data_IF_814435700193
#
_entry.id   IF_814435700193
#
_cell.length_a   1.000
_cell.length_b   1.000
_cell.length_c   1.000
_cell.angle_alpha   90.00
_cell.angle_beta   90.00
_cell.angle_gamma   90.00
#
_symmetry.space_group_name_H-M   'P 1'
#
loop_
_entity.id
_entity.type
_entity.pdbx_description
1 polymer ?
#
# COMPACT_ATOMS: atom_id res chain seq x y z
N UNK A 1 8.75 -1.41 4.00
CA UNK A 1 8.83 -1.59 2.71
C UNK A 1 8.03 -0.24 1.73
N UNK A 2 8.52 0.07 0.67
CA UNK A 2 7.91 1.39 -0.21
C UNK A 2 8.01 0.62 -1.86
N UNK A 3 6.51 1.43 -2.41
CA UNK A 3 6.53 1.77 -3.55
C UNK A 3 8.18 1.29 -4.32
N UNK A 4 7.90 0.55 -5.43
CA UNK A 4 8.93 0.31 -6.12
C UNK A 4 9.60 1.59 -6.91
N UNK A 5 9.09 2.46 -7.46
CA UNK A 5 9.48 2.93 -8.23
C UNK A 5 9.91 4.21 -6.77
N UNK A 6 9.45 5.10 -6.31
CA UNK A 6 9.76 5.30 -4.79
C UNK A 6 11.22 4.98 -4.19
N UNK A 7 11.28 3.39 -4.11
CA UNK A 7 12.60 2.95 -3.88
C UNK A 7 14.12 2.70 -4.80
N UNK A 8 13.86 3.24 -6.04
CA UNK A 8 14.43 3.16 -7.32
C UNK A 8 15.11 5.03 -7.01
N UNK A 9 13.70 5.80 -7.39
CA UNK A 9 13.78 7.19 -7.20
C UNK A 9 14.97 7.51 -6.07
N UNK A 10 14.91 6.94 -4.99
CA UNK A 10 15.62 7.06 -3.53
C UNK A 10 16.73 6.57 -3.48
N UNK A 11 17.34 5.41 -4.00
CA UNK A 11 18.75 4.94 -4.12
C UNK A 11 19.21 4.87 -5.32
N UNK A 12 18.69 5.33 -6.32
CA UNK A 12 19.07 5.25 -7.73
C UNK A 12 19.58 6.58 -8.33
N UNK A 13 18.58 7.88 -8.07
CA UNK A 13 18.13 9.13 -8.82
C UNK A 13 18.78 9.91 -7.95
N UNK A 14 18.33 9.94 -6.66
CA UNK A 14 18.25 10.94 -5.82
C UNK A 14 19.99 10.58 -5.18
N UNK A 15 20.33 9.38 -4.62
CA UNK A 15 21.51 9.07 -4.60
C UNK A 15 22.23 9.69 -5.45
N UNK A 16 22.64 8.90 -6.23
CA UNK A 16 23.12 8.71 -7.90
C UNK A 16 23.78 9.82 -8.00
N UNK A 17 22.53 10.97 -8.52
CA UNK A 17 22.97 12.07 -9.02
C UNK A 17 22.86 13.05 -8.93
N UNK A 18 21.80 13.25 -7.72
CA UNK A 18 22.01 14.31 -6.78
C UNK A 18 22.53 14.24 -5.09
N UNK A 19 23.29 12.98 -4.92
CA UNK A 19 24.03 13.05 -4.08
C UNK A 19 22.96 13.18 -2.63
N UNK A 20 22.01 12.95 -2.84
CA UNK A 20 20.99 12.37 -1.39
C UNK A 20 21.44 11.39 -0.85
N UNK A 21 22.00 11.63 0.49
CA UNK A 21 21.85 10.37 1.74
C UNK A 21 20.78 9.62 1.63
N UNK A 22 20.25 8.75 1.72
CA UNK A 22 19.39 7.79 1.85
C UNK A 22 19.66 6.45 2.49
N UNK A 23 18.95 5.94 3.72
CA UNK A 23 19.33 5.10 4.14
C UNK A 23 17.80 4.07 4.27
N UNK A 24 17.61 3.25 3.81
CA UNK A 24 16.24 1.90 3.87
C UNK A 24 16.66 1.52 5.47
N UNK A 25 15.43 1.64 6.17
CA UNK A 25 15.19 0.77 7.53
C UNK A 25 13.78 0.19 7.93
N UNK A 26 13.68 -0.42 8.20
CA UNK A 26 12.50 -0.81 8.83
C UNK A 26 11.47 -0.69 9.68
N UNK A 27 10.37 0.27 9.36
CA UNK A 27 9.87 1.26 9.59
C UNK A 27 9.25 0.75 10.87
N UNK A 28 8.40 -0.09 10.77
CA UNK A 28 7.73 -1.30 11.56
C UNK A 28 8.32 -1.19 13.41
N UNK A 29 9.47 -1.09 13.31
CA UNK A 29 10.51 -0.67 14.50
C UNK A 29 11.16 0.43 14.85
N UNK A 30 10.24 1.02 16.09
CA UNK A 30 10.86 2.75 16.14
C UNK A 30 12.44 2.85 16.62
N UNK A 31 12.67 1.73 17.53
CA UNK A 31 14.24 1.90 17.64
C UNK A 31 15.17 1.53 16.86
N UNK A 32 14.93 0.84 15.32
CA UNK A 32 15.64 1.05 14.48
C UNK A 32 15.22 2.38 13.82
N UNK A 33 14.61 2.77 13.40
CA UNK A 33 14.16 3.93 12.82
C UNK A 33 14.78 5.21 13.92
N UNK A 34 15.20 4.89 14.87
CA UNK A 34 15.69 5.98 15.60
C UNK A 34 17.20 5.93 15.73
N UNK A 35 17.56 4.67 15.88
CA UNK A 35 19.16 4.31 15.38
C UNK A 35 19.68 4.63 13.87
N UNK A 36 18.73 4.95 12.85
CA UNK A 36 19.23 5.41 11.66
C UNK A 36 19.31 6.64 11.40
N UNK A 37 18.75 7.46 12.23
CA UNK A 37 18.61 9.33 12.52
C UNK A 37 19.99 9.79 12.22
N UNK A 38 20.51 10.92 11.21
CA UNK A 38 21.67 11.23 11.35
C UNK A 38 21.16 13.05 11.74
N UNK A 39 22.16 13.29 11.87
CA UNK A 39 22.40 14.56 12.30
C UNK A 39 21.76 16.15 11.21
N UNK A 40 22.14 15.41 9.71
CA UNK A 40 22.05 15.56 8.27
C UNK A 40 20.41 14.94 7.89
N UNK A 41 19.72 14.26 8.88
CA UNK A 41 18.38 13.77 8.14
C UNK A 41 17.44 15.30 8.25
N UNK A 42 16.83 14.94 6.97
CA UNK A 42 15.81 16.20 7.42
C UNK A 42 14.32 15.67 6.34
N UNK A 43 14.24 14.03 5.94
CA UNK A 43 13.09 13.66 5.58
C UNK A 43 13.03 12.19 6.42
N UNK A 44 11.92 11.71 6.88
CA UNK A 44 11.91 10.43 7.35
C UNK A 44 10.14 9.91 6.21
N UNK A 45 10.47 9.19 5.21
CA UNK A 45 9.12 8.59 4.45
C UNK A 45 9.38 7.85 4.82
N UNK A 46 8.07 7.55 4.87
CA UNK A 46 7.02 6.07 5.25
C UNK A 46 5.87 5.50 4.11
N UNK A 47 5.40 4.45 4.19
CA UNK A 47 4.67 4.00 3.50
C UNK A 47 3.52 2.95 4.54
N UNK A 48 2.59 3.04 5.06
CA UNK A 48 1.92 2.36 5.61
C UNK A 48 0.09 2.73 5.66
N UNK A 49 -0.44 1.47 4.64
CA UNK A 49 -0.03 0.06 5.35
C UNK A 49 1.39 0.14 3.96
N UNK A 50 2.21 -0.59 4.23
CA UNK A 50 3.59 -0.81 3.22
C UNK A 50 2.97 -1.91 1.76
N UNK A 51 3.20 -1.41 0.80
CA UNK A 51 3.39 -2.57 -0.37
C UNK A 51 4.72 -2.95 -0.61
N UNK A 52 4.38 -4.49 -0.92
CA UNK A 52 3.34 -5.25 -0.75
C UNK A 52 2.77 -5.80 0.84
N UNK A 53 3.88 -6.41 1.38
CA UNK A 53 3.76 -6.52 2.79
C UNK A 53 2.94 -5.91 3.63
N UNK A 54 1.70 -5.20 3.47
CA UNK A 54 1.19 -4.86 4.16
C UNK A 54 1.63 -4.45 6.22
N UNK A 55 3.03 -3.88 5.68
CA UNK A 55 3.67 -3.64 7.35
C UNK A 55 2.99 -2.33 7.74
N UNK A 56 2.81 -2.11 9.19
CA UNK A 56 2.39 -0.81 9.62
C UNK A 56 2.99 -0.24 10.49
N UNK A 57 3.67 1.02 10.43
CA UNK A 57 4.43 1.84 11.23
C UNK A 57 3.30 3.07 12.08
N UNK A 58 3.85 2.77 12.80
CA UNK A 58 3.39 3.82 13.70
C UNK A 58 3.70 5.03 13.32
N UNK A 59 2.77 5.82 12.59
CA UNK A 59 2.81 7.23 12.29
C UNK A 59 2.91 8.14 13.12
N UNK A 60 2.36 8.22 14.54
CA UNK A 60 2.27 9.12 15.59
C UNK A 60 3.89 9.47 16.27
N UNK A 61 4.36 8.53 16.55
CA UNK A 61 5.88 7.81 17.25
C UNK A 61 7.05 7.88 16.22
N UNK A 62 6.88 8.39 14.80
CA UNK A 62 7.90 8.67 13.87
C UNK A 62 7.62 10.03 13.81
N UNK A 63 6.71 10.82 13.67
CA UNK A 63 6.55 12.23 13.38
C UNK A 63 7.09 12.44 15.08
N UNK A 64 6.80 12.25 16.18
CA UNK A 64 7.67 12.59 17.03
C UNK A 64 9.17 12.64 16.72
N UNK A 65 9.23 11.47 16.83
CA UNK A 65 11.21 11.16 16.54
C UNK A 65 11.68 12.06 15.65
N UNK A 66 10.84 11.89 14.15
CA UNK A 66 11.20 12.95 13.29
C UNK A 66 11.37 14.50 14.12
N UNK A 67 10.61 15.04 14.04
CA UNK A 67 10.63 16.40 14.69
C UNK A 67 11.55 16.47 15.88
N UNK A 68 11.08 16.00 16.90
CA UNK A 68 12.80 15.88 17.91
C UNK A 68 14.12 16.05 17.33
N UNK A 69 14.26 15.71 16.22
CA UNK A 69 15.61 15.97 15.37
C UNK A 69 15.56 16.64 14.16
N UNK A 70 14.83 17.35 13.94
CA UNK A 70 14.21 19.11 13.22
C UNK A 70 14.15 18.16 11.59
N UNK A 71 13.41 16.86 11.34
CA UNK A 71 13.58 16.45 10.35
C UNK A 71 11.77 16.31 10.33
N UNK A 72 10.77 16.02 8.79
CA UNK A 72 9.66 15.91 8.70
C UNK A 72 9.50 14.66 8.30
N UNK A 73 8.33 14.48 8.67
CA UNK A 73 7.96 13.17 8.01
C UNK A 73 6.71 13.17 6.75
N UNK A 74 6.83 12.63 5.69
CA UNK A 74 6.27 12.37 4.49
C UNK A 74 5.69 10.85 4.62
N UNK A 75 4.40 10.51 4.70
CA UNK A 75 3.66 9.34 4.94
C UNK A 75 2.82 8.97 3.75
N UNK A 76 3.25 7.93 2.09
CA UNK A 76 2.25 7.64 1.55
C UNK A 76 0.88 6.45 2.29
N UNK A 77 -0.03 7.40 1.90
CA UNK A 77 -1.52 7.12 2.61
C UNK A 77 -2.41 6.05 1.48
N UNK A 78 -1.74 5.73 0.58
CA UNK A 78 -2.41 5.60 -0.76
C UNK A 78 -3.67 3.82 -0.21
N UNK A 79 -2.43 3.24 0.30
CA UNK A 79 -3.27 1.58 0.76
C UNK A 79 -4.71 2.14 1.77
N UNK A 80 -4.73 2.87 2.02
CA UNK A 80 -5.57 3.34 3.17
C UNK A 80 -6.62 4.32 2.43
N UNK A 81 -6.23 5.17 2.00
CA UNK A 81 -6.69 6.30 1.83
C UNK A 81 -7.51 7.40 2.88
N UNK A 82 -7.63 8.88 2.37
CA UNK A 82 -8.12 9.51 3.21
C UNK A 82 -9.40 9.29 4.56
N UNK A 83 -9.94 8.26 3.63
CA UNK A 83 -11.02 7.59 4.44
C UNK A 83 -10.71 6.49 5.79
N UNK A 84 -9.90 5.93 5.77
CA UNK A 84 -9.62 4.91 6.23
C UNK A 84 -8.36 5.79 7.60
N UNK A 85 -7.49 6.46 7.32
CA UNK A 85 -6.62 6.81 7.81
C UNK A 85 -5.93 8.54 7.44
N UNK A 86 -5.34 9.72 8.78
CA UNK A 86 -5.53 10.55 7.97
C UNK A 86 -4.11 10.86 8.73
N UNK A 87 -3.07 10.96 8.12
CA UNK A 87 -1.52 11.28 8.45
C UNK A 87 -1.19 12.34 9.29
N UNK A 88 -1.82 13.20 8.20
CA UNK A 88 -1.39 14.67 8.97
C UNK A 88 -2.41 14.84 10.68
N UNK A 89 -3.40 14.03 10.56
CA UNK A 89 -4.01 14.72 12.40
C UNK A 89 -3.33 13.93 13.28
N UNK A 90 -1.80 12.87 12.74
CA UNK A 90 -1.39 11.71 13.47
C UNK A 90 0.58 12.40 13.21
N UNK A 91 0.16 13.97 13.01
CA UNK A 91 1.69 14.59 13.60
C UNK A 91 2.56 14.67 11.88
N UNK A 92 2.16 13.46 10.74
CA UNK A 92 2.90 13.83 9.89
C UNK A 92 3.22 15.23 8.57
N UNK A 93 3.60 15.97 8.25
CA UNK A 93 3.94 16.85 7.80
C UNK A 93 3.60 17.03 6.16
N UNK A 94 3.75 15.91 5.12
CA UNK A 94 3.30 15.33 4.37
C UNK A 94 2.73 14.22 4.57
N UNK A 95 1.18 14.17 3.83
CA UNK A 95 0.80 12.99 3.10
C UNK A 95 0.46 12.92 1.74
N UNK A 96 1.31 11.67 1.08
CA UNK A 96 1.58 11.35 -0.26
C UNK A 96 0.32 10.46 -0.46
N UNK A 97 -0.53 10.87 -1.63
CA UNK A 97 -1.61 9.86 -2.14
C UNK A 97 -1.47 9.50 -3.79
N UNK A 98 -1.83 8.01 -4.12
CA UNK A 98 -1.80 8.10 -5.48
C UNK A 98 -3.43 8.16 -5.96
N UNK A 99 -3.56 9.13 -6.61
CA UNK A 99 -5.37 9.04 -7.10
C UNK A 99 -5.52 8.38 -8.09
N UNK A 100 -4.47 7.79 -8.31
CA UNK A 100 -4.38 6.58 -9.47
C UNK A 100 -5.40 5.41 -8.99
N UNK A 101 -5.33 5.58 -7.32
CA UNK A 101 -5.96 4.58 -6.42
C UNK A 101 -7.19 4.81 -6.27
N UNK A 102 -7.63 4.15 -4.94
CA UNK A 102 -8.64 4.49 -4.30
C UNK A 102 -9.60 5.92 -4.55
N UNK A 103 -8.99 6.76 -4.34
CA UNK A 103 -9.32 8.17 -4.71
C UNK A 103 -10.21 8.39 -5.85
N UNK A 104 -9.23 7.82 -7.29
CA UNK A 104 -10.12 7.99 -8.55
C UNK A 104 -11.04 6.67 -8.30
N UNK A 105 -10.40 5.33 -8.37
CA UNK A 105 -11.42 4.20 -8.07
C UNK A 105 -11.83 3.25 -9.08
N UNK A 106 -11.56 4.23 -10.38
CA UNK A 106 -12.33 3.70 -11.84
C UNK A 106 -11.11 3.15 -12.90
N UNK A 107 -9.61 3.13 -12.26
CA UNK A 107 -8.94 2.24 -13.17
C UNK A 107 -8.72 3.04 -14.82
N UNK A 108 -9.33 4.27 -14.84
CA UNK A 108 -9.07 5.00 -15.85
C UNK A 108 -8.42 6.63 -16.01
N UNK A 109 -7.55 6.95 -15.10
CA UNK A 109 -6.70 7.73 -14.90
C UNK A 109 -5.79 7.82 -13.91
N UNK A 110 -4.58 8.69 -14.28
CA UNK A 110 -3.49 8.57 -13.32
C UNK A 110 -3.85 9.69 -12.86
N UNK A 111 -2.84 9.98 -11.43
CA UNK A 111 -2.63 11.43 -10.53
C UNK A 111 -2.01 10.89 -9.51
N UNK A 112 -1.30 11.91 -8.63
CA UNK A 112 -0.68 12.20 -7.91
C UNK A 112 -1.09 13.26 -6.60
N UNK A 113 -1.34 12.98 -5.47
CA UNK A 113 -1.03 14.47 -4.64
C UNK A 113 -0.29 14.37 -3.41
N UNK A 114 0.17 15.76 -2.90
CA UNK A 114 1.18 16.03 -2.00
C UNK A 114 0.22 16.66 -0.86
N UNK A 115 -0.80 16.49 0.50
CA UNK A 115 -1.55 17.19 1.42
C UNK A 115 -0.69 17.50 2.35
N UNK A 116 -0.38 18.87 2.59
CA UNK A 116 0.59 19.34 3.69
C UNK A 116 0.32 20.72 4.23
N UNK A 117 0.89 21.52 4.92
CA UNK A 117 0.96 22.87 5.34
C UNK A 117 1.31 23.60 3.82
N UNK A 118 0.68 24.96 3.95
CA UNK A 118 0.42 25.81 2.60
C UNK A 118 2.22 26.34 2.46
N UNK A 119 2.72 26.49 3.28
CA UNK A 119 4.16 27.05 2.93
C UNK A 119 4.93 26.09 2.53
N UNK A 120 5.19 24.95 2.83
CA UNK A 120 5.90 23.66 2.34
C UNK A 120 5.55 23.55 1.13
N UNK A 121 4.17 23.41 0.72
CA UNK A 121 3.43 23.19 -0.91
C UNK A 121 3.71 24.14 -1.85
N UNK A 122 4.09 25.85 -0.98
CA UNK A 122 3.72 26.64 -2.04
C UNK A 122 5.60 27.04 -2.58
N UNK A 123 6.46 26.15 -1.68
CA UNK A 123 7.56 26.06 -2.47
C UNK A 123 7.71 24.43 -3.42
N UNK A 124 6.90 23.83 -2.81
CA UNK A 124 6.86 22.37 -3.83
C UNK A 124 6.09 22.82 -5.19
N UNK A 125 5.20 23.79 -5.30
CA UNK A 125 4.84 24.24 -6.61
C UNK A 125 5.58 25.12 -7.00
N UNK A 126 6.25 25.77 -6.72
CA UNK A 126 6.90 26.74 -7.34
C UNK A 126 8.03 26.30 -7.96
N UNK A 127 9.02 25.65 -7.42
CA UNK A 127 10.31 24.46 -7.81
C UNK A 127 9.95 23.56 -8.27
N UNK A 128 8.84 22.51 -7.89
CA UNK A 128 9.04 20.98 -8.82
C UNK A 128 7.54 21.01 -9.75
N UNK A 129 6.54 21.66 -9.57
CA UNK A 129 5.67 21.34 -9.93
C UNK A 129 6.20 22.71 -11.50
N UNK A 130 6.43 23.33 -11.58
CA UNK A 130 7.13 24.51 -12.48
C UNK A 130 7.70 23.75 -13.34
N UNK A 131 8.82 23.68 -12.19
CA UNK A 131 10.70 23.18 -12.88
C UNK A 131 10.91 21.84 -13.43
N UNK A 132 10.06 20.88 -13.06
CA UNK A 132 9.76 19.46 -13.46
C UNK A 132 8.65 18.70 -14.20
N UNK A 133 7.99 20.13 -14.07
CA UNK A 133 6.27 19.27 -15.46
C UNK A 133 5.65 18.67 -15.19
N UNK A 134 5.37 18.08 -13.44
CA UNK A 134 4.81 17.27 -12.73
C UNK A 134 3.13 17.46 -12.95
N UNK A 135 3.23 17.85 -14.05
CA UNK A 135 1.07 18.54 -13.87
C UNK A 135 0.28 17.67 -14.31
N UNK A 136 -0.69 17.43 -13.65
CA UNK A 136 -1.80 16.61 -14.10
C UNK A 136 -2.78 17.26 -15.20
N UNK A 137 -2.80 16.54 -15.98
CA UNK A 137 -3.72 16.90 -17.26
C UNK A 137 -5.37 17.24 -17.01
N UNK A 138 -5.80 18.30 -17.57
CA UNK A 138 -7.41 18.64 -16.79
C UNK A 138 -8.44 17.15 -16.93
N UNK A 139 -8.40 16.52 -18.33
CA UNK A 139 -8.95 15.39 -18.18
C UNK A 139 -8.69 14.37 -17.38
N UNK A 140 -7.65 13.86 -16.87
CA UNK A 140 -7.00 12.93 -15.72
C UNK A 140 -8.10 13.77 -14.52
N UNK A 141 -7.52 15.33 -14.25
CA UNK A 141 -8.34 15.90 -13.36
C UNK A 141 -9.69 15.71 -12.76
N UNK A 142 -10.65 16.15 -14.21
CA UNK A 142 -11.86 15.62 -14.05
C UNK A 142 -12.45 14.59 -13.75
N UNK A 143 -11.65 13.22 -14.35
CA UNK A 143 -12.05 11.95 -13.99
C UNK A 143 -11.84 11.66 -12.75
N UNK A 144 -10.91 12.04 -11.84
CA UNK A 144 -10.38 11.71 -10.51
C UNK A 144 -11.19 12.34 -9.38
N UNK A 145 -11.96 14.01 -10.06
CA UNK A 145 -12.88 14.88 -9.05
C UNK A 145 -13.80 14.22 -9.07
N UNK A 146 -14.44 13.49 -10.63
CA UNK A 146 -15.46 12.90 -10.33
C UNK A 146 -15.84 11.20 -9.57
N UNK A 147 -14.73 10.57 -9.58
CA UNK A 147 -14.17 9.20 -8.97
C UNK A 147 -14.12 9.59 -7.66
N UNK A 148 -13.59 10.86 -7.16
CA UNK A 148 -13.83 10.94 -5.78
C UNK A 148 -14.67 11.10 -5.05
N UNK A 149 -15.78 11.34 -5.63
CA UNK A 149 -17.04 11.49 -4.88
C UNK A 149 -18.10 10.60 -4.43
N UNK A 150 -17.49 9.21 -5.17
CA UNK A 150 -17.93 7.66 -4.33
C UNK A 150 -17.11 6.93 -3.09
N UNK A 151 -16.03 7.76 -3.19
CA UNK A 151 -14.86 7.23 -2.38
C UNK A 151 -15.40 6.57 -1.05
N UNK A 152 -16.04 7.46 -0.42
CA UNK A 152 -16.77 6.81 1.16
C UNK A 152 -17.19 5.69 0.88
N UNK A 153 -18.23 5.36 0.15
CA UNK A 153 -19.36 4.09 -0.51
C UNK A 153 -18.56 3.14 -0.57
N UNK A 154 -17.16 3.22 -1.88
CA UNK A 154 -16.25 2.53 -2.30
C UNK A 154 -15.72 2.04 -1.50
N UNK A 155 -14.93 2.59 -0.42
CA UNK A 155 -14.35 2.16 0.81
C UNK A 155 -14.76 1.80 1.91
N UNK A 156 -15.84 1.96 1.86
CA UNK A 156 -16.60 0.65 3.01
C UNK A 156 -17.03 -0.74 2.32
N UNK A 157 -17.14 -0.69 1.06
CA UNK A 157 -17.49 -1.88 0.71
C UNK A 157 -15.85 -2.50 0.29
N UNK A 158 -14.62 -1.78 0.05
CA UNK A 158 -13.40 -2.47 0.00
C UNK A 158 -13.15 -2.74 1.43
N UNK A 159 -13.25 -2.07 2.64
CA UNK A 159 -12.91 -3.00 3.50
C UNK A 159 -14.06 -4.37 4.34
N UNK A 160 -14.82 -3.97 4.17
CA UNK A 160 -15.72 -5.38 4.09
C UNK A 160 -15.52 -6.55 3.53
N UNK A 161 -15.45 -6.44 1.99
CA UNK A 161 -14.94 -7.62 1.36
C UNK A 161 -13.46 -7.97 1.90
N UNK A 162 -12.82 -7.49 1.72
CA UNK A 162 -10.90 -8.00 2.23
C UNK A 162 -11.11 -8.42 3.47
N UNK A 163 -11.92 -7.80 4.48
CA UNK A 163 -11.90 -8.54 5.89
C UNK A 163 -12.67 -10.09 5.64
N UNK A 164 -13.97 -9.98 4.97
CA UNK A 164 -14.29 -11.32 4.65
C UNK A 164 -13.46 -12.62 3.47
N UNK A 165 -13.14 -11.96 2.64
CA UNK A 165 -11.85 -12.49 1.95
C UNK A 165 -10.44 -12.89 2.82
N UNK A 166 -10.40 -12.36 3.75
CA UNK A 166 -9.26 -12.58 4.56
C UNK A 166 -9.28 -13.30 5.45
N UNK A 167 -10.52 -13.70 5.90
CA UNK A 167 -10.65 -14.59 7.05
C UNK A 167 -11.47 -15.65 6.31
N UNK A 168 -11.86 -16.06 4.81
CA UNK A 168 -11.70 -17.01 4.33
C UNK A 168 -10.72 -17.91 4.32
N UNK A 169 -9.37 -17.11 3.37
CA UNK A 169 -8.19 -17.55 3.30
C UNK A 169 -7.58 -17.71 4.53
N UNK A 170 -7.61 -17.74 5.73
CA UNK A 170 -7.05 -18.33 6.82
C UNK A 170 -7.84 -19.76 7.02
N UNK A 171 -9.02 -19.89 6.52
CA UNK A 171 -9.54 -21.42 6.63
C UNK A 171 -8.74 -22.19 5.57
N UNK A 172 -8.14 -21.56 4.55
CA UNK A 172 -7.77 -22.82 3.63
C UNK A 172 -6.38 -23.29 3.84
N UNK A 173 -6.54 -24.95 3.99
CA UNK A 173 -5.16 -25.63 4.06
C UNK A 173 -3.92 -25.01 3.18
N UNK A 174 -4.29 -24.88 2.28
CA UNK A 174 -3.31 -24.66 1.15
C UNK A 174 -2.65 -23.22 1.00
N UNK A 175 -3.22 -22.47 2.22
CA UNK A 175 -2.65 -21.24 2.36
C UNK A 175 -1.90 -21.16 3.02
N UNK A 176 -0.49 -20.62 3.32
CA UNK A 176 0.31 -20.64 4.10
C UNK A 176 0.49 -19.23 5.51
N UNK A 177 0.44 -18.14 5.09
CA UNK A 177 -0.09 -17.31 5.64
C UNK A 177 -0.79 -15.73 5.01
N UNK A 178 -1.02 -15.47 5.43
CA UNK A 178 -2.32 -14.26 5.31
C UNK A 178 -1.99 -12.62 6.15
N UNK A 179 -1.44 -11.45 5.24
CA UNK A 179 -1.33 -10.56 5.59
C UNK A 179 -2.40 -9.31 5.56
N UNK A 180 -3.43 -8.92 6.73
CA UNK A 180 -4.10 -8.10 6.27
C UNK A 180 -4.35 -7.37 7.46
N UNK A 181 -4.29 -6.03 8.07
CA UNK A 181 -3.95 -5.27 8.92
C UNK A 181 -5.29 -5.34 9.68
N UNK A 182 -6.32 -5.70 9.09
CA UNK A 182 -8.05 -6.01 10.15
C UNK A 182 -7.85 -7.57 10.49
N UNK A 183 -6.91 -8.40 11.00
CA UNK A 183 -7.20 -9.54 11.59
C UNK A 183 -6.00 -9.52 12.22
N UNK A 184 -6.65 -10.04 13.69
CA UNK A 184 -6.15 -9.98 14.80
C UNK A 184 -5.14 -10.30 15.33
N UNK A 185 -4.65 -11.41 14.28
CA UNK A 185 -3.20 -11.79 14.01
C UNK A 185 -2.06 -11.32 13.41
N UNK A 186 -2.39 -10.13 12.76
CA UNK A 186 -1.76 -9.31 12.77
C UNK A 186 -0.46 -8.50 13.39
N UNK A 187 0.79 -8.89 13.26
CA UNK A 187 1.91 -8.24 13.89
C UNK A 187 1.37 -6.96 14.65
N UNK A 188 0.87 -5.95 14.01
CA UNK A 188 0.76 -4.49 14.09
C UNK A 188 -1.37 -4.22 14.23
N UNK A 189 -1.56 -5.11 13.91
CA UNK A 189 -3.02 -4.65 14.48
C UNK A 189 -3.41 -4.07 15.59
N UNK A 190 -2.87 -3.49 16.26
CA UNK A 190 -3.55 -2.89 17.82
C UNK A 190 -2.70 -1.19 17.15
N UNK A 191 -2.06 -0.94 16.55
CA UNK A 191 -1.37 -0.06 15.54
C UNK A 191 -2.52 0.21 14.62
N UNK A 192 -2.95 -0.13 14.03
CA UNK A 192 -3.43 -0.64 12.56
C UNK A 192 -4.97 0.10 13.18
N UNK A 193 -5.42 -0.40 14.35
CA UNK A 193 -6.83 -0.24 14.99
C UNK A 193 -7.09 1.49 15.57
N UNK A 194 -6.17 1.76 16.08
CA UNK A 194 -5.59 3.02 16.41
C UNK A 194 -5.59 4.32 15.48
N UNK A 195 -5.09 4.19 14.30
CA UNK A 195 -4.71 4.83 13.53
C UNK A 195 -5.52 4.88 12.03
N UNK A 196 -6.26 4.12 11.93
CA UNK A 196 -7.39 3.31 11.15
C UNK A 196 -8.68 3.47 11.22
N UNK A 197 -9.39 4.40 11.14
CA UNK A 197 -10.54 4.56 11.92
C UNK A 197 -11.78 3.71 11.42
N UNK A 198 -11.92 3.89 9.81
CA UNK A 198 -13.03 3.51 9.41
C UNK A 198 -12.72 2.28 8.81
N UNK A 199 -11.65 1.62 8.77
CA UNK A 199 -11.32 0.11 8.18
C UNK A 199 -9.87 -0.07 7.64
N UNK A 200 -9.36 -1.35 7.36
CA UNK A 200 -8.38 -1.67 7.13
C UNK A 200 -7.10 -1.93 5.59
N UNK A 201 -8.44 -1.06 4.23
CA UNK A 201 -8.17 -1.37 3.50
C UNK A 201 -8.42 -2.33 2.54
N UNK A 202 -8.93 -2.24 0.87
CA UNK A 202 -9.17 -3.21 0.27
C UNK A 202 -8.07 -4.34 -0.11
N UNK A 203 -6.36 -3.91 0.35
CA UNK A 203 -5.32 -4.59 -0.39
C UNK A 203 -5.34 -5.60 0.57
N UNK A 204 -5.00 -7.22 0.27
CA UNK A 204 -4.01 -7.81 1.44
C UNK A 204 -2.90 -9.07 0.34
N UNK A 205 -2.31 -9.66 1.46
CA UNK A 205 -1.28 -10.56 0.52
C UNK A 205 -1.42 -11.74 1.17
N UNK A 206 -1.23 -12.66 0.49
CA UNK A 206 -1.12 -14.51 1.01
C UNK A 206 -0.37 -14.74 -0.01
N UNK A 207 0.53 -15.94 0.86
CA UNK A 207 1.15 -17.15 0.31
C UNK A 207 0.40 -18.66 -0.14
N UNK A 208 0.99 -19.55 -0.67
CA UNK A 208 0.45 -21.00 -0.71
C UNK A 208 1.60 -21.75 -0.57
N UNK A 209 0.74 -23.06 0.14
CA UNK A 209 1.85 -24.17 0.33
C UNK A 209 2.03 -25.15 -0.90
N UNK A 210 2.99 -24.18 -1.81
CA UNK A 210 2.77 -24.63 -3.30
C UNK A 210 3.89 -23.94 -4.09
N UNK A 211 4.51 -24.43 -5.28
CA UNK A 211 5.31 -24.44 -5.74
C UNK A 211 5.37 -22.79 -6.84
N UNK A 212 5.88 -22.54 -7.46
CA UNK A 212 5.75 -21.15 -8.68
C UNK A 212 5.09 -21.45 -9.26
N UNK A 213 5.22 -22.70 -10.20
CA UNK A 213 4.24 -23.15 -11.38
C UNK A 213 2.71 -23.28 -10.50
N UNK A 214 2.55 -23.72 -10.02
CA UNK A 214 1.09 -23.69 -9.14
C UNK A 214 0.66 -21.87 -8.51
N UNK A 215 1.28 -21.23 -8.55
CA UNK A 215 0.81 -19.61 -8.42
C UNK A 215 0.48 -19.07 -9.84
N UNK A 216 1.15 -19.84 -10.71
CA UNK A 216 0.76 -19.09 -12.52
C UNK A 216 -0.50 -19.67 -12.97
N UNK A 217 -0.78 -21.64 -12.44
CA UNK A 217 -1.85 -22.05 -12.74
C UNK A 217 -3.21 -21.32 -12.12
N UNK A 218 -2.84 -21.11 -10.90
CA UNK A 218 -3.53 -20.68 -9.84
C UNK A 218 -4.42 -19.78 -10.75
N UNK A 219 -3.87 -18.61 -10.87
CA UNK A 219 -4.83 -17.37 -11.58
C UNK A 219 -5.42 -17.55 -12.90
N UNK A 220 -4.73 -18.91 -13.71
CA UNK A 220 -5.56 -19.18 -14.82
C UNK A 220 -6.82 -19.59 -14.41
N UNK A 221 -6.89 -20.12 -13.34
CA UNK A 221 -8.75 -20.66 -13.12
C UNK A 221 -9.49 -19.71 -12.61
N UNK A 222 -9.35 -18.35 -12.31
CA UNK A 222 -10.21 -17.49 -12.16
C UNK A 222 -11.13 -16.61 -13.32
N UNK A 223 -12.30 -16.33 -12.69
CA UNK A 223 -13.37 -15.64 -13.35
C UNK A 223 -14.04 -14.33 -13.01
N UNK A 224 -13.52 -14.14 -11.89
CA UNK A 224 -14.29 -12.73 -11.94
C UNK A 224 -13.18 -11.94 -11.21
N UNK A 225 -11.92 -12.54 -10.34
CA UNK A 225 -10.73 -11.82 -10.46
C UNK A 225 -9.52 -11.54 -11.64
N UNK A 226 -9.57 -10.74 -11.72
CA UNK A 226 -8.40 -10.03 -12.99
C UNK A 226 -7.31 -10.34 -12.58
N UNK A 227 -6.02 -11.05 -13.30
CA UNK A 227 -4.72 -10.92 -13.20
C UNK A 227 -4.43 -9.89 -14.05
N UNK A 228 -3.58 -8.91 -12.74
CA UNK A 228 -3.53 -7.78 -13.05
C UNK A 228 -2.66 -7.11 -12.04
N UNK A 229 -1.64 -6.06 -12.24
CA UNK A 229 -0.99 -5.29 -11.67
C UNK A 229 -2.05 -3.86 -11.43
N UNK A 230 -1.48 -2.78 -10.56
CA UNK A 230 -2.32 -1.63 -9.93
C UNK A 230 -3.09 -2.21 -8.82
N UNK A 231 -4.11 -1.14 -8.04
CA UNK A 231 -4.85 -1.58 -7.37
C UNK A 231 -6.13 -0.55 -6.79
N UNK A 232 -7.07 -1.00 -5.84
CA UNK A 232 -7.80 0.39 -5.53
C UNK A 232 -8.81 0.62 -6.61
N UNK A 233 -8.99 0.02 -7.70
CA UNK A 233 -10.52 0.11 -8.48
C UNK A 233 -11.52 -0.45 -7.98
N UNK A 234 -12.75 -1.04 -8.69
CA UNK A 234 -14.20 -1.01 -8.64
C UNK A 234 -13.97 -3.08 -8.47
N UNK A 235 -13.10 -3.08 -9.42
CA UNK A 235 -12.61 -4.71 -9.99
C UNK A 235 -11.94 -5.13 -8.87
N UNK A 236 -11.84 -6.23 -8.67
CA UNK A 236 -10.53 -7.15 -7.94
C UNK A 236 -9.92 -8.02 -8.84
N UNK A 237 -8.68 -7.53 -8.37
CA UNK A 237 -7.10 -7.48 -8.59
C UNK A 237 -5.73 -8.53 -8.47
N UNK A 238 -5.86 -9.49 -9.09
CA UNK A 238 -4.54 -10.46 -7.89
C UNK A 238 -3.31 -10.41 -8.99
N UNK A 239 -1.78 -10.27 -8.02
CA UNK A 239 -0.44 -10.02 -9.02
C UNK A 239 0.32 -11.30 -7.91
N UNK A 240 0.89 -12.29 -9.10
CA UNK A 240 1.80 -12.93 -8.13
C UNK A 240 3.33 -12.24 -8.38
N UNK A 241 3.83 -12.51 -6.97
CA UNK A 241 4.92 -11.39 -6.48
C UNK A 241 5.86 -12.27 -5.94
N UNK A 242 7.30 -12.06 -5.58
CA UNK A 242 8.23 -12.81 -4.76
C UNK A 242 9.27 -12.98 -5.85
N UNK A 243 9.16 -13.52 -6.88
CA UNK A 243 10.14 -13.89 -7.88
C UNK A 243 11.19 -12.44 -8.75
N UNK A 244 12.64 -12.10 -8.32
CA UNK A 244 13.49 -11.49 -8.80
C UNK A 244 12.60 -9.56 -8.53
N UNK A 245 12.02 -9.83 -7.33
CA UNK A 245 11.79 -8.36 -6.77
C UNK A 245 13.30 -8.04 -5.82
N UNK A 246 13.85 -6.86 -6.73
CA UNK A 246 15.10 -6.01 -5.79
C UNK A 246 14.88 -5.80 -4.26
N UNK A 247 13.64 -6.00 -3.73
CA UNK A 247 13.35 -5.50 -2.70
C UNK A 247 13.22 -6.67 -1.44
N UNK A 248 12.98 -7.80 -1.93
CA UNK A 248 12.83 -9.06 -1.78
C UNK A 248 13.54 -9.29 -0.08
N UNK A 249 14.77 -8.83 0.01
CA UNK A 249 15.80 -9.31 0.55
C UNK A 249 15.15 -7.63 2.29
N UNK A 250 14.00 -6.94 1.91
CA UNK A 250 13.57 -6.07 3.28
C UNK A 250 11.93 -6.66 3.40
N UNK A 251 11.27 -8.40 2.75
CA UNK A 251 10.51 -8.64 2.94
C UNK A 251 10.36 -10.28 4.84
N UNK A 252 9.18 -9.78 5.29
CA UNK A 252 9.44 -10.97 6.01
C UNK A 252 9.67 -12.50 5.67
N UNK A 253 9.83 -13.63 5.98
CA UNK A 253 10.50 -14.81 5.56
C UNK A 253 9.39 -15.18 5.01
N UNK A 254 8.31 -15.19 5.45
CA UNK A 254 7.22 -15.69 4.87
C UNK A 254 6.74 -15.66 3.92
N UNK A 255 7.27 -14.14 2.88
CA UNK A 255 6.73 -13.97 1.61
C UNK A 255 8.16 -14.33 0.88
N UNK A 256 8.95 -15.10 1.05
CA UNK A 256 10.51 -15.10 0.12
C UNK A 256 9.80 -16.54 -0.36
N UNK A 257 9.18 -17.57 -0.55
CA UNK A 257 8.59 -18.40 -1.00
C UNK A 257 7.68 -17.87 -2.87
N UNK A 258 7.12 -16.66 -2.63
CA UNK A 258 6.03 -16.43 -3.32
C UNK A 258 5.25 -16.19 -2.73
N UNK A 259 3.90 -15.09 -3.05
CA UNK A 259 3.02 -14.77 -2.95
C UNK A 259 2.19 -14.02 -3.85
N UNK A 260 0.79 -13.89 -3.20
CA UNK A 260 -0.32 -13.12 -4.60
C UNK A 260 -0.43 -11.44 -3.11
N UNK A 261 -0.12 -10.36 -4.35
CA UNK A 261 -0.93 -8.95 -4.01
C UNK A 261 -2.16 -9.12 -4.18
N UNK A 262 -3.07 -9.17 -3.29
CA UNK A 262 -4.81 -9.32 -3.66
C UNK A 262 -5.01 -7.93 -3.55
N UNK A 263 -6.02 -6.76 -4.27
CA UNK A 263 -6.41 -6.22 -4.21
C UNK A 263 -7.97 -6.56 -4.39
N UNK A 264 -8.80 -6.20 -3.17
CA UNK A 264 -10.53 -6.82 -3.54
C UNK A 264 -10.98 -5.56 -4.24
N UNK A 265 -11.80 -5.96 -4.90
CA UNK A 265 -12.58 -4.97 -5.48
C UNK A 265 -13.94 -4.86 -4.83
N UNK A 266 -15.17 -4.39 -5.43
CA UNK A 266 -16.69 -3.86 -4.66
C UNK A 266 -17.53 -4.78 -5.10
N UNK A 267 -16.76 -5.93 -5.89
CA UNK A 267 -18.19 -7.07 -6.42
C UNK A 267 -18.73 -7.66 -5.15
N UNK A 268 -19.83 -8.36 -4.79
CA UNK A 268 -20.41 -9.42 -3.84
C UNK A 268 -19.50 -10.04 -2.99
N UNK A 269 -18.73 -9.68 -2.00
CA UNK A 269 -18.11 -10.70 -1.59
C UNK A 269 -17.81 -12.38 -1.73
N UNK A 270 -19.14 -12.93 -1.96
CA UNK A 270 -19.60 -14.11 -1.72
C UNK A 270 -18.99 -15.01 -3.30
N UNK A 271 -19.24 -13.92 -4.39
CA UNK A 271 -18.51 -14.13 -5.94
C UNK A 271 -17.08 -14.10 -5.64
N UNK A 272 -16.40 -12.97 -5.50
CA UNK A 272 -14.61 -13.28 -5.23
C UNK A 272 -14.44 -14.71 -4.72
N UNK A 273 -15.34 -15.00 -3.14
CA UNK A 273 -14.57 -16.28 -2.27
C UNK A 273 -14.79 -17.31 -3.19
N UNK A 274 -16.39 -17.47 -3.79
CA UNK A 274 -16.23 -18.47 -4.91
C UNK A 274 -15.20 -18.51 -5.94
N UNK A 275 -14.77 -17.73 -6.57
CA UNK A 275 -13.74 -17.46 -7.62
C UNK A 275 -12.51 -17.98 -6.82
N UNK A 276 -12.10 -17.37 -5.81
CA UNK A 276 -10.84 -18.05 -4.97
C UNK A 276 -11.10 -19.87 -4.75
N UNK A 277 -12.14 -20.22 -4.27
CA UNK A 277 -12.79 -21.46 -3.74
C UNK A 277 -12.42 -23.04 -5.14
N UNK A 278 -12.92 -22.46 -6.00
CA UNK A 278 -13.10 -23.15 -7.34
C UNK A 278 -11.48 -22.98 -7.63
N UNK A 279 -10.30 -22.29 -7.99
CA UNK A 279 -9.56 -22.11 -7.98
C UNK A 279 -8.39 -22.83 -7.04
N UNK A 280 -8.70 -22.72 -5.52
CA UNK A 280 -8.15 -23.58 -4.65
C UNK A 280 -8.59 -25.18 -4.87
N UNK A 281 -9.25 -25.60 -5.26
CA UNK A 281 -9.93 -26.84 -5.79
C UNK A 281 -9.36 -27.44 -6.68
N UNK A 282 -9.22 -26.57 -7.98
CA UNK A 282 -8.24 -27.17 -9.27
C UNK A 282 -7.32 -27.33 -8.66
N UNK A 283 -6.31 -26.54 -7.51
CA UNK A 283 -5.14 -26.80 -7.53
C UNK A 283 -5.07 -27.64 -6.31
N UNK A 284 -5.92 -28.33 -5.87
CA UNK A 284 -6.14 -29.51 -4.77
C UNK A 284 -5.34 -28.75 -3.84
N UNK A 285 -5.41 -27.42 -3.19
CA UNK A 285 -5.16 -26.97 -2.32
C UNK A 285 -6.14 -26.50 -0.72
N UNK A 286 -7.68 -27.11 -1.36
CA UNK A 286 -8.24 -27.15 -0.16
C UNK A 286 -8.43 -29.25 0.47
#
# INVERSE_FOLDING_TARGET
VTYIAVYRLLNELLKDKFGVETTIVDTTDIEKVKAAIRPNTKLIHIETPGNPTLSISNIEKIAELAHANGALLSVDNTFASPFNQRPIELGADFTVESLTKYINGHGDAMGGAIIGKKEYLDIIRAQSQINLGATISPFNAWLIMRGSVTLPLRMKQHNENALKVARYLKTVKGVSFVAYPGLEDHPKHDVAVKQMKNGFGGVLSFGLKADHDTYNRFVTHLKVITSAVSLGHDESLIVFLGENDERQYLYPEEFHNGFFRFSVGIEDAEDIIEDLRQAFEKENLI
#
